data_IF_636931293193
#
_entry.id   IF_636931293193
#
_cell.length_a   1.000
_cell.length_b   1.000
_cell.length_c   1.000
_cell.angle_alpha   90.00
_cell.angle_beta   90.00
_cell.angle_gamma   90.00
#
_symmetry.space_group_name_H-M   'P 1'
#
loop_
_entity.id
_entity.type
_entity.pdbx_description
1 polymer ?
#
# COMPACT_ATOMS: atom_id res chain seq x y z
N UNK A 1 -38.60 -29.10 -12.76
CA UNK A 1 -37.54 -28.32 -13.58
C UNK A 1 -38.04 -27.21 -13.66
N UNK A 2 -37.47 -26.18 -12.91
CA UNK A 2 -36.98 -24.48 -12.79
C UNK A 2 -35.94 -23.48 -13.70
N UNK A 3 -36.24 -23.93 -14.81
CA UNK A 3 -34.94 -22.94 -15.37
C UNK A 3 -35.25 -21.67 -14.99
N UNK A 4 -34.71 -20.80 -14.41
CA UNK A 4 -34.67 -19.65 -14.30
C UNK A 4 -33.33 -19.03 -13.09
N UNK A 5 -32.11 -19.83 -13.86
CA UNK A 5 -31.03 -19.51 -13.23
C UNK A 5 -30.78 -18.52 -13.62
N UNK A 6 -30.58 -17.19 -14.04
CA UNK A 6 -29.96 -16.18 -14.54
C UNK A 6 -28.69 -16.42 -14.21
N UNK A 7 -28.24 -16.35 -15.33
CA UNK A 7 -26.36 -16.82 -15.69
C UNK A 7 -25.73 -15.45 -14.94
N UNK A 8 -25.10 -16.09 -13.85
CA UNK A 8 -24.31 -15.09 -13.00
C UNK A 8 -23.65 -13.86 -13.73
N UNK A 9 -23.57 -12.61 -13.82
CA UNK A 9 -22.70 -11.82 -14.74
C UNK A 9 -21.38 -11.98 -14.67
N UNK A 10 -21.01 -12.16 -16.28
CA UNK A 10 -19.87 -12.64 -16.74
C UNK A 10 -19.15 -11.29 -15.65
N UNK A 11 -18.08 -12.20 -14.83
CA UNK A 11 -16.83 -11.12 -14.06
C UNK A 11 -16.22 -9.92 -15.15
N UNK A 12 -16.01 -9.13 -14.82
CA UNK A 12 -15.06 -8.41 -16.13
C UNK A 12 -13.27 -8.84 -15.72
N UNK A 13 -12.43 -8.60 -17.16
CA UNK A 13 -11.25 -9.18 -16.80
C UNK A 13 -10.40 -7.98 -17.28
N UNK A 14 -9.54 -8.15 -17.06
CA UNK A 14 -8.38 -6.95 -17.40
C UNK A 14 -8.02 -7.17 -18.97
N UNK A 15 -8.17 -6.12 -19.96
CA UNK A 15 -8.42 -5.64 -21.35
C UNK A 15 -6.71 -6.18 -21.73
N UNK A 16 -6.02 -5.88 -20.73
CA UNK A 16 -4.81 -5.89 -20.93
C UNK A 16 -3.45 -6.70 -19.66
N UNK A 17 -2.52 -7.65 -19.81
CA UNK A 17 -1.66 -8.13 -18.83
C UNK A 17 -0.97 -6.99 -18.38
N UNK A 18 -0.21 -5.81 -18.90
CA UNK A 18 0.01 -4.62 -18.57
C UNK A 18 -0.71 -3.57 -17.92
N UNK A 19 -2.37 -3.89 -17.71
CA UNK A 19 -3.23 -3.41 -17.15
C UNK A 19 -3.09 -3.88 -15.62
N UNK A 20 -3.45 -5.28 -15.52
CA UNK A 20 -3.18 -6.46 -15.01
C UNK A 20 -2.12 -5.82 -13.89
N UNK A 21 -1.04 -5.80 -14.42
CA UNK A 21 0.39 -5.37 -13.51
C UNK A 21 0.35 -3.87 -12.97
N UNK A 22 0.26 -3.00 -14.10
CA UNK A 22 0.09 -1.87 -13.42
C UNK A 22 -1.19 -1.31 -12.29
N UNK A 23 -2.03 -2.29 -12.61
CA UNK A 23 -3.28 -1.68 -11.58
C UNK A 23 -2.85 -2.64 -10.52
N UNK A 24 -2.47 -3.28 -10.33
CA UNK A 24 -1.55 -4.14 -9.10
C UNK A 24 -0.60 -3.73 -8.74
N UNK A 25 0.84 -3.40 -9.45
CA UNK A 25 1.69 -2.69 -8.88
C UNK A 25 1.20 -1.23 -8.23
N UNK A 26 0.31 -0.59 -8.53
CA UNK A 26 -0.36 0.59 -8.49
C UNK A 26 -1.24 0.45 -6.51
N UNK A 27 -1.73 -0.60 -6.23
CA UNK A 27 -2.16 -0.69 -4.75
C UNK A 27 -1.00 -1.26 -4.42
N UNK A 28 0.34 -1.98 -4.76
CA UNK A 28 1.21 -1.81 -3.68
C UNK A 28 1.54 -0.68 -3.82
N UNK A 29 2.10 0.07 -4.30
CA UNK A 29 3.07 1.12 -4.33
C UNK A 29 2.29 2.35 -3.88
N UNK A 30 2.09 2.84 -2.63
CA UNK A 30 1.60 3.93 -2.28
C UNK A 30 2.04 4.62 -1.52
N UNK A 31 1.59 5.47 0.00
CA UNK A 31 1.88 5.60 1.36
C UNK A 31 3.41 5.23 1.91
N UNK A 32 3.21 3.62 1.97
CA UNK A 32 4.20 2.75 1.78
C UNK A 32 5.64 2.70 1.06
N UNK A 33 5.56 2.84 0.04
CA UNK A 33 6.42 2.86 -0.42
C UNK A 33 7.65 4.51 -0.24
N UNK A 34 6.35 5.73 -0.62
CA UNK A 34 6.70 7.03 -0.59
C UNK A 34 7.01 7.75 0.56
N UNK A 35 6.84 7.36 1.34
CA UNK A 35 6.39 7.92 2.60
C UNK A 35 6.92 7.22 3.83
N UNK A 36 6.16 5.73 4.18
CA UNK A 36 6.79 4.67 5.13
C UNK A 36 8.33 3.87 5.14
N UNK A 37 8.39 3.95 3.86
CA UNK A 37 9.83 3.05 3.44
C UNK A 37 10.84 4.51 3.89
N UNK A 38 11.49 5.27 3.36
CA UNK A 38 12.24 6.07 3.64
C UNK A 38 11.88 6.61 4.95
N UNK A 39 11.48 6.76 5.55
CA UNK A 39 11.36 6.84 6.78
C UNK A 39 11.87 6.04 7.69
N UNK A 40 11.25 4.62 7.50
CA UNK A 40 11.62 3.30 8.49
C UNK A 40 13.28 3.16 7.84
N UNK A 41 13.81 3.44 6.85
CA UNK A 41 14.90 3.29 6.10
C UNK A 41 16.11 3.97 6.77
N UNK A 42 15.69 5.59 7.28
CA UNK A 42 16.26 6.91 7.86
C UNK A 42 16.58 6.19 9.52
N UNK A 43 15.63 5.49 10.15
CA UNK A 43 15.26 5.22 10.98
C UNK A 43 16.30 3.99 11.48
N UNK A 44 16.22 3.09 10.37
CA UNK A 44 16.70 1.76 10.69
C UNK A 44 18.26 1.62 9.77
N UNK A 45 18.92 2.90 10.01
CA UNK A 45 20.31 2.79 9.52
C UNK A 45 20.71 2.60 8.19
N UNK A 46 19.63 2.89 7.16
CA UNK A 46 19.65 2.77 5.76
C UNK A 46 20.59 1.53 5.06
N UNK A 47 21.27 1.57 4.35
CA UNK A 47 21.75 0.24 3.35
C UNK A 47 21.27 -0.83 3.97
N UNK A 48 21.80 -1.21 5.46
CA UNK A 48 21.25 -2.57 6.22
C UNK A 48 20.21 -2.70 6.22
N UNK A 49 18.91 -1.95 6.78
CA UNK A 49 17.44 -2.10 6.16
C UNK A 49 17.42 -2.31 5.05
N UNK A 50 18.02 -1.57 3.94
CA UNK A 50 16.99 -2.00 2.38
C UNK A 50 17.73 -3.04 2.04
N UNK A 51 18.60 -3.91 2.38
CA UNK A 51 19.54 -5.39 1.93
C UNK A 51 18.53 -6.64 2.75
N UNK A 52 17.95 -6.28 4.03
CA UNK A 52 17.32 -6.83 4.74
C UNK A 52 15.73 -6.95 4.09
N UNK A 53 15.25 -6.25 3.95
CA UNK A 53 14.04 -5.70 3.34
C UNK A 53 13.75 -6.66 2.22
N UNK A 54 14.86 -6.42 1.18
CA UNK A 54 14.67 -7.21 -0.56
C UNK A 54 14.95 -8.78 0.30
N UNK A 55 15.47 -9.37 0.67
CA UNK A 55 15.57 -10.41 1.27
C UNK A 55 14.30 -10.80 1.79
N UNK A 56 13.83 -10.37 2.68
CA UNK A 56 12.27 -10.74 3.43
C UNK A 56 11.12 -10.24 2.23
N UNK A 57 11.06 -9.55 1.50
CA UNK A 57 10.12 -9.23 0.12
C UNK A 57 10.43 -10.33 -0.80
N UNK A 58 11.00 -11.24 -1.20
CA UNK A 58 11.57 -12.03 -1.66
C UNK A 58 11.34 -13.30 -0.99
N UNK A 59 11.51 -13.65 0.85
CA UNK A 59 11.01 -14.87 1.01
C UNK A 59 9.98 -14.62 1.80
N UNK A 60 8.77 -13.59 1.72
CA UNK A 60 8.40 -13.95 2.19
C UNK A 60 6.74 -13.16 1.51
N UNK A 61 7.27 -12.07 1.15
CA UNK A 61 6.37 -11.26 0.26
C UNK A 61 5.94 -11.87 -1.21
N UNK A 62 6.68 -12.38 -1.98
CA UNK A 62 6.14 -12.86 -3.30
C UNK A 62 5.81 -14.10 -2.95
N UNK A 63 5.93 -15.09 -2.10
CA UNK A 63 5.24 -16.35 -1.53
C UNK A 63 3.60 -15.64 -1.32
N UNK A 64 3.43 -15.35 -0.24
CA UNK A 64 2.19 -14.86 0.45
C UNK A 64 1.32 -13.61 -0.88
N UNK A 65 1.85 -12.73 -2.03
CA UNK A 65 1.15 -12.19 -2.81
C UNK A 65 0.89 -13.31 -3.89
N UNK A 66 1.88 -14.11 -4.20
CA UNK A 66 1.29 -15.44 -5.32
C UNK A 66 0.07 -16.30 -4.60
N UNK A 67 0.30 -16.38 -3.26
CA UNK A 67 -1.47 -16.98 -2.51
C UNK A 67 -2.20 -15.97 -2.24
N UNK A 68 -2.78 -15.10 -2.16
CA UNK A 68 -3.83 -14.00 -2.62
C UNK A 68 -4.04 -14.24 -4.32
N UNK A 69 -3.10 -13.89 -5.10
CA UNK A 69 -3.63 -13.75 -6.13
C UNK A 69 -4.19 -15.53 -7.18
N UNK A 70 -3.24 -16.75 -6.20
CA UNK A 70 -3.99 -17.63 -6.67
C UNK A 70 -5.66 -18.44 -5.90
N UNK A 71 -5.68 -17.32 -4.69
CA UNK A 71 -6.88 -17.91 -3.70
C UNK A 71 -8.15 -16.96 -5.03
N UNK A 72 -8.08 -16.16 -5.25
CA UNK A 72 -8.72 -15.39 -6.18
C UNK A 72 -8.57 -15.38 -7.47
N UNK A 73 -7.62 -16.04 -8.11
CA UNK A 73 -8.03 -16.62 -9.70
C UNK A 73 -8.02 -17.92 -9.62
N UNK A 74 -8.20 -18.88 -8.54
CA UNK A 74 -9.02 -20.16 -8.49
C UNK A 74 -10.61 -20.16 -7.86
N UNK A 75 -10.76 -19.37 -7.19
CA UNK A 75 -11.87 -18.66 -6.56
C UNK A 75 -12.77 -17.92 -7.18
N UNK A 76 -11.88 -17.48 -8.32
CA UNK A 76 -12.88 -16.16 -9.52
C UNK A 76 -14.24 -15.32 -8.52
N UNK A 77 -14.14 -14.92 -7.56
CA UNK A 77 -14.59 -13.87 -6.49
C UNK A 77 -13.84 -13.37 -5.57
N UNK A 78 -14.23 -12.26 -5.23
CA UNK A 78 -13.96 -11.23 -4.01
C UNK A 78 -13.80 -12.47 -2.70
N UNK A 79 -12.97 -12.29 -1.42
CA UNK A 79 -12.01 -13.03 -0.96
C UNK A 79 -13.42 -14.24 -0.49
N UNK A 80 -14.41 -13.80 -0.06
CA UNK A 80 -15.50 -14.66 0.51
C UNK A 80 -16.17 -15.86 0.09
N UNK A 81 -16.14 -15.26 -1.28
CA UNK A 81 -16.70 -16.45 -2.58
C UNK A 81 -15.81 -17.49 -2.90
N UNK A 82 -14.34 -16.59 -3.10
CA UNK A 82 -13.35 -17.57 -3.15
C UNK A 82 -12.66 -18.41 -2.39
N UNK A 83 -12.90 -18.00 -1.11
CA UNK A 83 -12.50 -19.17 0.22
C UNK A 83 -14.14 -20.00 -0.06
N UNK A 84 -15.20 -19.59 -0.12
CA UNK A 84 -16.31 -20.55 -0.19
C UNK A 84 -16.16 -21.52 -1.46
N UNK A 85 -15.52 -21.10 -2.25
CA UNK A 85 -15.54 -22.22 -3.39
C UNK A 85 -13.93 -22.78 -3.66
N UNK A 86 -13.50 -22.42 -2.86
CA UNK A 86 -12.22 -23.44 -2.61
C UNK A 86 -11.89 -24.31 -1.38
N UNK A 87 -12.96 -23.75 -0.25
CA UNK A 87 -12.99 -24.64 1.15
C UNK A 87 -13.56 -25.81 0.78
N UNK A 88 -12.61 -26.75 2.02
CA UNK A 88 -13.58 -28.25 2.03
C UNK A 88 -15.12 -27.76 2.69
N UNK A 89 -15.96 -29.15 2.25
CA UNK A 89 -17.86 -29.12 2.99
C UNK A 89 -17.63 -28.92 4.30
N UNK A 90 -17.97 -28.20 4.86
CA UNK A 90 -18.25 -27.59 6.64
C UNK A 90 -17.03 -26.95 7.08
N UNK A 91 -15.98 -26.25 6.72
CA UNK A 91 -14.92 -25.53 6.95
C UNK A 91 -15.71 -23.99 7.14
N UNK A 92 -14.72 -22.67 7.58
CA UNK A 92 -15.12 -21.70 7.71
C UNK A 92 -14.21 -20.90 7.47
N UNK A 93 -13.37 -21.29 6.00
CA UNK A 93 -12.29 -20.17 5.97
C UNK A 93 -12.63 -18.90 5.09
N UNK A 94 -14.08 -19.02 4.45
CA UNK A 94 -14.89 -17.62 4.04
C UNK A 94 -14.87 -16.98 4.89
N UNK A 95 -14.67 -16.96 6.97
CA UNK A 95 -15.16 -15.68 7.53
C UNK A 95 -13.98 -15.08 7.75
N UNK A 96 -12.73 -14.97 6.66
CA UNK A 96 -11.41 -14.49 6.88
C UNK A 96 -11.61 -13.45 5.46
N UNK A 97 -12.70 -14.17 4.79
CA UNK A 97 -13.38 -12.86 3.35
C UNK A 97 -14.01 -11.31 3.98
N UNK A 98 -14.57 -12.06 4.97
CA UNK A 98 -14.90 -10.62 5.81
C UNK A 98 -14.36 -9.81 6.87
N UNK A 99 -13.62 -10.37 7.10
CA UNK A 99 -12.09 -9.99 7.74
C UNK A 99 -11.16 -9.23 6.60
N UNK A 100 -11.24 -9.40 5.47
CA UNK A 100 -10.11 -8.80 4.57
C UNK A 100 -11.37 -7.60 4.17
N UNK A 101 -12.47 -7.68 3.73
CA UNK A 101 -13.02 -6.64 3.61
C UNK A 101 -13.58 -5.34 4.52
N UNK A 102 -13.50 -5.71 6.75
CA UNK A 102 -13.23 -4.77 6.99
C UNK A 102 -11.88 -4.34 6.95
N UNK A 103 -10.96 -4.99 7.04
CA UNK A 103 -9.55 -4.89 6.67
C UNK A 103 -9.45 -3.62 5.66
N UNK A 104 -9.93 -3.78 4.65
CA UNK A 104 -9.98 -2.96 3.19
C UNK A 104 -10.40 -1.59 3.77
N UNK A 105 -12.25 -1.63 4.77
CA UNK A 105 -12.15 -0.39 4.85
C UNK A 105 -11.79 0.35 6.08
N UNK A 106 -11.23 0.20 6.99
CA UNK A 106 -10.37 0.42 7.84
C UNK A 106 -9.17 0.90 7.26
N UNK A 107 -8.37 0.15 6.54
CA UNK A 107 -7.20 1.07 5.33
C UNK A 107 -7.61 2.33 5.26
N UNK A 108 -8.80 2.27 4.34
CA UNK A 108 -9.05 3.49 3.61
C UNK A 108 -9.72 4.63 4.69
N UNK A 109 -10.01 4.05 5.93
CA UNK A 109 -10.47 5.35 6.39
C UNK A 109 -9.74 6.13 7.22
N UNK A 110 -8.25 5.87 7.51
CA UNK A 110 -7.33 6.88 7.61
C UNK A 110 -6.11 7.39 6.46
N UNK A 111 -6.75 6.51 5.64
CA UNK A 111 -5.45 6.60 3.88
C UNK A 111 -6.06 7.52 2.92
N UNK A 112 -7.34 7.58 2.96
CA UNK A 112 -8.35 8.89 2.24
C UNK A 112 -7.63 10.24 2.77
N UNK A 113 -7.42 10.52 4.23
CA UNK A 113 -7.13 11.36 4.67
C UNK A 113 -5.76 11.96 4.80
N UNK A 114 -4.48 10.50 4.82
CA UNK A 114 -3.23 11.10 4.28
C UNK A 114 -2.92 11.45 3.18
N UNK A 115 -3.75 10.71 2.04
CA UNK A 115 -4.02 10.93 0.57
C UNK A 115 -4.98 12.34 0.30
N UNK A 116 -5.82 12.57 1.09
CA UNK A 116 -5.75 13.92 1.25
C UNK A 116 -4.87 15.50 1.47
N UNK A 117 -4.26 14.49 2.28
CA UNK A 117 -2.44 15.39 2.50
C UNK A 117 -1.69 15.84 1.45
N UNK A 118 -1.50 14.77 0.92
CA UNK A 118 -0.72 15.12 -0.44
C UNK A 118 -1.52 15.97 -1.03
N UNK A 119 -2.54 15.54 -1.68
CA UNK A 119 -3.09 16.25 -2.77
C UNK A 119 -3.43 17.79 -2.31
N UNK A 120 -3.76 18.10 -1.25
CA UNK A 120 -3.27 19.53 -0.34
C UNK A 120 -2.13 19.99 -0.43
N UNK A 121 -1.25 19.48 -0.11
CA UNK A 121 0.19 20.08 -0.38
C UNK A 121 0.79 20.34 -2.14
N UNK A 122 0.19 19.20 -3.06
CA UNK A 122 -0.14 19.40 -4.21
C UNK A 122 -0.66 20.89 -4.46
N UNK A 123 -1.46 21.15 -4.44
CA UNK A 123 -2.40 22.54 -4.67
C UNK A 123 -1.93 23.58 -4.01
N UNK A 124 -1.24 23.47 -2.48
CA UNK A 124 -0.51 24.77 -1.82
C UNK A 124 0.76 24.78 -2.70
N UNK A 125 1.91 23.94 -3.52
CA UNK A 125 3.01 24.14 -4.14
C UNK A 125 2.48 24.45 -5.35
N UNK A 126 1.47 23.95 -5.81
CA UNK A 126 0.93 24.86 -7.51
C UNK A 126 0.60 26.10 -7.45
N UNK A 127 -0.22 26.45 -6.24
CA UNK A 127 -0.61 27.84 -6.20
C UNK A 127 0.39 29.01 -5.98
N UNK A 128 1.45 28.35 -5.27
CA UNK A 128 2.22 29.06 -4.59
C UNK A 128 2.24 29.22 -2.94
N UNK A 129 1.08 29.15 -2.53
CA UNK A 129 0.94 28.85 -0.81
C UNK A 129 2.31 28.85 -0.08
N UNK A 130 3.69 28.58 -0.28
CA UNK A 130 4.84 28.33 0.22
C UNK A 130 5.92 29.51 -0.21
N UNK A 131 5.22 30.26 -1.37
CA UNK A 131 6.25 31.38 -1.56
C UNK A 131 6.17 32.24 -0.86
N UNK A 132 7.37 32.92 -0.44
CA UNK A 132 8.17 33.76 0.72
C UNK A 132 8.09 33.57 1.90
N UNK A 133 7.92 31.97 2.22
CA UNK A 133 7.73 31.42 3.68
C UNK A 133 9.00 30.68 3.71
N UNK A 134 9.68 30.75 5.16
CA UNK A 134 10.64 29.78 5.46
C UNK A 134 10.57 29.40 6.42
N UNK A 135 11.51 28.51 6.98
CA UNK A 135 12.02 27.81 8.56
C UNK A 135 10.20 27.84 9.46
N UNK A 136 10.24 28.47 10.55
CA UNK A 136 9.00 28.02 11.40
C UNK A 136 7.90 28.43 10.37
N UNK A 137 7.66 29.34 9.56
CA UNK A 137 6.76 29.62 8.61
C UNK A 137 6.31 28.52 7.96
N UNK A 138 6.93 28.12 7.00
CA UNK A 138 6.63 26.27 6.46
C UNK A 138 6.13 25.61 7.20
N UNK A 139 7.02 25.14 8.35
CA UNK A 139 6.57 24.19 9.22
C UNK A 139 5.41 24.06 9.95
N UNK A 140 4.90 25.89 9.58
CA UNK A 140 3.33 25.76 10.78
C UNK A 140 2.14 25.57 9.71
N UNK A 141 2.85 25.66 8.17
CA UNK A 141 1.55 25.10 7.40
C UNK A 141 1.18 23.52 8.09
N UNK A 142 1.92 23.13 8.14
CA UNK A 142 1.34 21.34 8.68
C UNK A 142 0.61 21.39 9.62
N UNK A 143 1.09 21.90 10.65
CA UNK A 143 0.00 22.53 12.15
C UNK A 143 -1.12 22.67 11.80
N UNK A 144 -1.34 24.02 10.93
CA UNK A 144 -2.60 24.68 10.75
C UNK A 144 -3.27 23.70 10.04
N UNK A 145 -3.02 22.57 8.74
CA UNK A 145 -3.64 22.31 8.06
C UNK A 145 -4.38 21.17 8.67
N UNK A 146 -3.75 20.44 10.28
CA UNK A 146 -3.96 19.38 10.86
C UNK A 146 -5.25 19.92 11.98
N UNK A 147 -4.94 21.38 12.40
CA UNK A 147 -5.72 21.94 13.34
C UNK A 147 -7.28 22.64 12.18
N UNK A 148 -7.16 22.28 10.61
CA UNK A 148 -8.44 23.04 9.68
C UNK A 148 -9.12 21.90 9.92
N UNK A 149 -10.24 21.22 10.21
CA UNK A 149 -11.20 19.98 10.23
C UNK A 149 -11.97 20.41 8.49
N UNK A 150 -12.10 21.61 8.18
CA UNK A 150 -12.49 21.71 6.92
C UNK A 150 -11.76 21.70 5.36
N UNK A 151 -10.44 21.74 5.94
CA UNK A 151 -9.46 21.65 4.83
C UNK A 151 -8.96 20.20 5.04
N UNK A 152 -9.31 19.59 6.06
CA UNK A 152 -8.76 18.26 6.04
C UNK A 152 -9.84 17.13 5.24
N UNK A 153 -10.94 17.11 5.99
CA UNK A 153 -12.59 17.03 6.04
C UNK A 153 -12.47 16.84 4.05
N UNK A 154 -12.20 18.11 3.77
CA UNK A 154 -12.44 18.81 2.49
C UNK A 154 -11.67 17.82 1.28
N UNK A 155 -10.12 17.97 1.35
CA UNK A 155 -9.32 16.96 0.66
C UNK A 155 -9.38 15.67 0.89
N UNK A 156 -10.13 14.86 2.24
CA UNK A 156 -10.46 13.46 2.00
C UNK A 156 -11.42 13.36 1.43
N UNK A 157 -12.58 14.46 1.35
CA UNK A 157 -13.94 14.32 0.56
C UNK A 157 -14.01 14.09 -0.96
N UNK A 158 -12.84 14.50 -1.54
CA UNK A 158 -12.58 14.74 -2.49
C UNK A 158 -11.72 13.99 -2.90
N UNK A 159 -10.59 13.23 -2.07
CA UNK A 159 -10.23 12.07 -2.67
C UNK A 159 -10.85 10.69 -2.97
N UNK A 160 -12.01 10.57 -1.57
CA UNK A 160 -12.94 9.81 -2.17
C UNK A 160 -13.74 9.81 -2.96
N UNK A 161 -14.56 11.23 -3.83
CA UNK A 161 -15.10 10.97 -4.39
C UNK A 161 -14.39 10.91 -5.75
N UNK A 162 -13.49 10.90 -6.40
CA UNK A 162 -12.74 10.78 -7.10
C UNK A 162 -12.54 9.78 -7.00
N UNK A 163 -12.00 8.69 -6.32
CA UNK A 163 -11.63 7.66 -6.49
C UNK A 163 -13.05 6.50 -6.66
N UNK A 164 -13.93 7.01 -6.03
CA UNK A 164 -15.29 5.93 -6.01
C UNK A 164 -16.13 6.43 -7.55
N UNK A 165 -15.76 7.57 -8.22
CA UNK A 165 -16.33 7.81 -9.30
C UNK A 165 -15.41 7.13 -10.84
N UNK A 166 -14.01 7.13 -10.29
CA UNK A 166 -13.31 6.32 -11.00
C UNK A 166 -13.92 4.99 -11.53
N UNK A 167 -14.26 4.72 -9.90
CA UNK A 167 -14.61 3.12 -10.20
C UNK A 167 -15.87 2.67 -11.16
N UNK A 168 -16.71 3.89 -10.49
CA UNK A 168 -18.06 3.60 -11.16
C UNK A 168 -17.98 3.85 -12.69
N UNK A 169 -17.10 3.64 -13.69
CA UNK A 169 -17.03 3.54 -15.16
C UNK A 169 -16.18 2.08 -15.44
N UNK A 170 -16.51 1.34 -14.23
CA UNK A 170 -15.81 -0.12 -14.49
C UNK A 170 -14.02 -0.22 -14.43
N UNK A 171 -14.23 -1.70 -14.53
CA UNK A 171 -12.45 -2.19 -14.07
C UNK A 171 -11.95 -2.20 -15.04
N UNK A 172 -12.42 -1.94 -16.60
CA UNK A 172 -11.36 -1.49 -17.63
C UNK A 172 -11.59 -0.38 -18.12
N UNK A 173 -12.13 0.68 -18.21
CA UNK A 173 -12.44 2.00 -18.41
C UNK A 173 -12.58 2.83 -17.41
N UNK A 174 -12.63 2.54 -15.85
CA UNK A 174 -12.16 3.57 -15.18
C UNK A 174 -10.88 2.88 -14.63
N UNK A 175 -10.96 2.13 -13.76
CA UNK A 175 -9.81 1.45 -13.03
C UNK A 175 -8.45 0.91 -13.55
N UNK A 176 -8.69 0.21 -14.98
CA UNK A 176 -7.14 0.08 -15.81
C UNK A 176 -6.27 1.37 -16.38
N UNK A 177 -7.62 1.93 -16.98
CA UNK A 177 -6.91 2.65 -18.08
C UNK A 177 -6.92 4.14 -17.11
N UNK A 178 -7.26 4.27 -16.05
CA UNK A 178 -7.15 5.74 -15.13
C UNK A 178 -5.41 5.26 -14.39
N UNK A 179 -5.48 4.46 -13.69
CA UNK A 179 -4.28 3.88 -13.25
C UNK A 179 -3.07 3.26 -14.20
N UNK A 180 -3.64 3.12 -14.82
CA UNK A 180 -2.04 3.04 -16.16
C UNK A 180 -1.63 4.44 -16.36
N UNK A 181 -2.47 5.01 -16.81
CA UNK A 181 -1.75 6.46 -17.39
C UNK A 181 -1.27 7.12 -15.37
N UNK A 182 -1.65 7.34 -14.55
CA UNK A 182 -1.13 7.59 -13.35
C UNK A 182 0.26 6.88 -13.13
N UNK A 183 -0.05 5.80 -13.17
CA UNK A 183 1.29 4.93 -13.08
C UNK A 183 2.65 5.04 -13.95
N UNK A 184 2.18 5.58 -15.20
CA UNK A 184 3.20 5.73 -16.01
C UNK A 184 3.61 7.44 -15.99
N UNK A 185 2.80 8.45 -15.82
CA UNK A 185 3.11 9.50 -14.92
C UNK A 185 4.11 9.73 -14.15
N UNK A 186 3.51 8.61 -12.99
CA UNK A 186 4.24 8.14 -12.03
C UNK A 186 5.65 7.88 -11.93
N UNK A 187 6.10 7.01 -13.10
CA UNK A 187 7.37 6.59 -13.19
C UNK A 187 8.54 7.61 -14.06
N UNK A 188 7.42 8.86 -14.91
CA UNK A 188 8.18 9.82 -15.72
C UNK A 188 8.73 10.95 -14.14
N UNK A 189 7.60 11.23 -13.42
CA UNK A 189 8.14 12.42 -12.07
C UNK A 189 9.23 11.71 -11.18
N UNK A 190 9.43 10.11 -11.28
CA UNK A 190 10.48 9.25 -10.48
C UNK A 190 11.71 9.91 -11.25
N UNK A 191 11.87 9.44 -12.17
CA UNK A 191 13.01 9.59 -13.22
C UNK A 191 13.40 11.25 -13.26
N UNK A 192 12.42 11.97 -13.69
CA UNK A 192 12.47 13.73 -13.21
C UNK A 192 13.54 14.12 -11.81
N UNK A 193 12.63 13.62 -10.76
CA UNK A 193 13.10 14.21 -9.35
C UNK A 193 14.09 13.33 -8.69
N UNK A 194 14.80 11.96 -9.45
CA UNK A 194 15.97 11.33 -8.87
C UNK A 194 17.06 12.11 -9.81
N UNK A 195 16.73 12.18 -10.93
CA UNK A 195 17.83 12.98 -11.56
C UNK A 195 18.36 14.72 -11.12
N UNK A 196 17.39 15.21 -10.99
CA UNK A 196 17.53 16.01 -10.34
C UNK A 196 18.09 16.19 -8.71
N UNK A 197 17.83 14.98 -7.82
CA UNK A 197 18.28 14.84 -6.88
C UNK A 197 19.54 14.16 -6.82
N UNK A 198 20.02 13.59 -7.92
CA UNK A 198 21.61 13.83 -8.28
C UNK A 198 22.65 14.34 -8.22
N UNK A 199 21.77 16.01 -8.59
CA UNK A 199 22.82 17.22 -8.80
C UNK A 199 22.86 17.80 -7.64
N UNK A 200 22.19 17.81 -6.26
CA UNK A 200 21.63 18.16 -4.99
C UNK A 200 23.69 18.10 -4.77
N UNK A 201 24.26 19.27 -3.96
CA UNK A 201 25.39 19.11 -3.54
C UNK A 201 25.78 18.15 -2.33
N UNK A 202 24.64 17.29 -1.16
CA UNK A 202 25.11 16.35 -0.58
C UNK A 202 24.17 14.81 -1.02
N UNK A 203 24.18 14.85 -2.28
CA UNK A 203 23.93 13.52 -3.20
C UNK A 203 24.68 12.14 -2.98
N UNK A 204 25.79 12.57 -2.55
CA UNK A 204 26.78 11.68 -2.64
C UNK A 204 26.80 10.92 -1.23
N UNK A 205 26.88 11.72 -0.52
CA UNK A 205 26.30 11.62 1.30
C UNK A 205 24.89 10.61 1.36
N UNK A 206 23.98 11.33 0.94
CA UNK A 206 22.59 10.78 1.39
C UNK A 206 22.91 9.29 -0.06
N UNK A 207 23.08 9.30 -0.73
CA UNK A 207 23.05 7.84 -1.91
C UNK A 207 24.08 6.76 -0.89
N UNK A 208 25.55 7.44 -0.26
CA UNK A 208 25.84 6.34 0.63
C UNK A 208 25.46 5.87 1.70
N UNK A 209 24.61 6.92 2.14
CA UNK A 209 23.60 6.46 3.65
C UNK A 209 22.43 5.36 3.21
N UNK A 210 22.32 5.31 2.15
CA UNK A 210 20.55 4.83 1.88
C UNK A 210 20.79 3.35 0.95
N UNK A 211 21.90 3.28 0.37
CA UNK A 211 22.18 2.72 -0.46
C UNK A 211 23.73 1.44 -0.19
N UNK A 212 24.43 1.81 0.50
CA UNK A 212 25.70 0.96 1.23
C UNK A 212 25.30 0.57 2.82
N UNK A 213 25.63 -0.37 2.64
CA UNK A 213 25.23 -0.89 3.69
C UNK A 213 26.58 -0.90 5.39
N UNK A 214 25.90 -0.35 6.36
CA UNK A 214 26.33 0.12 7.32
C UNK A 214 26.31 -0.47 8.56
N UNK A 215 27.20 -1.67 8.41
CA UNK A 215 26.84 -2.38 9.72
C UNK A 215 27.06 -1.98 11.34
N UNK A 216 27.88 -0.60 11.09
CA UNK A 216 28.30 -0.58 12.88
C UNK A 216 27.12 0.68 12.89
N UNK A 217 26.36 1.43 12.18
CA UNK A 217 25.14 2.15 12.24
C UNK A 217 24.15 1.02 12.30
N UNK A 218 24.10 -0.61 12.00
CA UNK A 218 23.07 -1.35 12.41
C UNK A 218 22.76 -2.12 13.46
N UNK A 219 24.40 -2.35 14.58
CA UNK A 219 24.58 -2.56 15.60
C UNK A 219 24.07 -1.31 16.64
N UNK A 220 24.71 -0.02 16.67
CA UNK A 220 23.99 0.88 16.85
C UNK A 220 21.96 1.25 17.14
N UNK A 221 21.72 0.51 16.25
CA UNK A 221 20.47 0.94 15.88
C UNK A 221 19.46 -0.71 17.01
N UNK A 222 20.55 -1.31 17.18
CA UNK A 222 20.15 -2.83 17.59
C UNK A 222 19.74 -3.32 15.90
N UNK A 223 19.86 -4.93 15.94
CA UNK A 223 20.20 -5.23 14.32
C UNK A 223 18.98 -6.24 14.59
N UNK A 224 18.25 -6.62 15.92
CA UNK A 224 17.17 -7.25 15.58
C UNK A 224 16.39 -6.51 15.36
N UNK A 225 16.14 -5.26 16.20
CA UNK A 225 14.89 -3.93 15.43
C UNK A 225 15.28 -3.62 14.23
N UNK A 226 16.35 -3.59 13.59
CA UNK A 226 16.50 -3.61 11.71
C UNK A 226 15.85 -4.56 11.49
N UNK A 227 16.37 -5.69 11.49
CA UNK A 227 15.28 -7.09 11.41
C UNK A 227 14.09 -7.23 11.09
N UNK A 228 13.41 -6.54 12.28
CA UNK A 228 11.81 -6.69 12.12
C UNK A 228 11.30 -5.69 11.57
N UNK A 229 11.88 -4.44 11.96
CA UNK A 229 11.56 -3.22 10.97
C UNK A 229 11.50 -3.74 9.03
N UNK A 230 12.36 -4.38 8.36
CA UNK A 230 12.75 -4.78 7.58
C UNK A 230 11.14 -5.93 7.17
N UNK A 231 10.94 -6.18 8.00
CA UNK A 231 9.92 -7.75 8.25
C UNK A 231 8.40 -6.96 7.90
N UNK A 232 8.33 -6.26 8.99
CA UNK A 232 7.26 -5.57 8.78
C UNK A 232 7.18 -4.44 7.58
N UNK A 233 8.01 -3.86 6.95
CA UNK A 233 7.74 -3.25 5.95
C UNK A 233 7.48 -4.03 4.59
N UNK A 234 8.35 -5.50 4.58
CA UNK A 234 8.19 -5.97 3.30
C UNK A 234 6.54 -6.67 3.36
N UNK A 235 6.09 -6.77 4.57
CA UNK A 235 4.45 -7.15 4.11
C UNK A 235 3.40 -6.16 3.99
N UNK A 236 4.26 -4.58 4.62
CA UNK A 236 2.95 -3.26 4.07
C UNK A 236 3.13 -3.43 3.20
N UNK A 237 4.56 -3.46 2.35
CA UNK A 237 4.46 -2.63 1.13
C UNK A 237 3.48 -2.98 0.02
N UNK A 238 3.28 -4.58 0.13
CA UNK A 238 2.58 -5.06 -0.68
C UNK A 238 1.05 -5.17 -0.03
N UNK A 239 0.66 -4.01 0.67
CA UNK A 239 -1.19 -4.61 1.23
C UNK A 239 -1.30 -5.52 1.91
N UNK A 240 -0.65 -6.79 1.82
CA UNK A 240 -1.12 -8.32 2.05
C UNK A 240 -1.47 -8.95 2.79
N UNK A 241 -2.59 -9.77 3.04
CA UNK A 241 -3.30 -10.73 4.57
C UNK A 241 -5.01 -9.91 4.24
N UNK A 242 -5.47 -8.91 3.55
CA UNK A 242 -6.76 -7.53 3.66
C UNK A 242 -6.84 -8.05 2.17
N UNK A 243 -6.96 -9.28 1.74
CA UNK A 243 -7.51 -9.34 0.00
C UNK A 243 -7.36 -7.94 -0.97
N UNK A 244 -6.84 -7.13 -1.07
CA UNK A 244 -6.35 -6.36 -1.57
C UNK A 244 -5.90 -6.38 -3.01
N UNK A 245 -4.92 -7.45 -3.45
CA UNK A 245 -4.34 -8.04 -4.21
C UNK A 245 -5.20 -9.70 -5.07
N UNK A 246 -5.69 -9.70 -3.81
CA UNK A 246 -6.66 -10.88 -4.11
C UNK A 246 -7.73 -10.95 -5.34
N UNK A 247 -8.71 -9.48 -5.47
CA UNK A 247 -9.40 -9.24 -6.24
C UNK A 247 -8.72 -8.79 -7.48
N UNK A 248 -7.77 -8.83 -7.95
CA UNK A 248 -7.21 -8.40 -8.67
C UNK A 248 -6.84 -10.24 -9.52
N UNK A 249 -6.40 -11.03 -8.71
CA UNK A 249 -5.86 -12.58 -9.15
C UNK A 249 -7.68 -13.46 -9.41
N UNK A 250 -8.77 -12.58 -9.16
CA UNK A 250 -9.67 -13.12 -9.72
C UNK A 250 -10.37 -12.63 -11.33
N UNK A 251 -9.63 -11.30 -11.46
CA UNK A 251 -9.56 -10.97 -12.87
C UNK A 251 -9.03 -11.47 -13.68
N UNK A 252 -7.48 -12.76 -13.22
CA UNK A 252 -6.58 -12.68 -14.22
C UNK A 252 -7.32 -14.22 -14.98
N UNK A 253 -6.57 -14.62 -16.53
CA UNK A 253 -6.22 -15.64 -16.92
C UNK A 253 -5.35 -16.64 -16.49
N UNK A 254 -5.38 -17.86 -16.85
CA UNK A 254 -4.19 -18.47 -16.57
C UNK A 254 -3.11 -18.43 -17.88
N UNK A 255 -2.94 -17.77 -18.58
CA UNK A 255 -1.68 -17.63 -19.37
C UNK A 255 -0.53 -17.51 -18.77
N UNK A 256 0.00 -16.99 -17.79
CA UNK A 256 1.04 -16.49 -17.39
C UNK A 256 1.08 -17.18 -15.63
N UNK A 257 1.78 -17.61 -15.53
CA UNK A 257 2.18 -17.81 -13.78
C UNK A 257 1.92 -17.42 -12.85
N UNK A 258 1.81 -17.60 -11.81
CA UNK A 258 1.19 -16.29 -10.41
C UNK A 258 2.43 -15.92 -10.21
N UNK A 259 3.37 -16.90 -10.11
CA UNK A 259 4.84 -16.74 -9.41
C UNK A 259 5.88 -15.46 -10.17
N UNK A 260 5.37 -15.31 -11.71
CA UNK A 260 5.69 -14.82 -12.24
C UNK A 260 5.07 -13.04 -12.18
N UNK A 261 4.00 -12.77 -12.32
CA UNK A 261 3.19 -11.48 -11.78
C UNK A 261 3.47 -11.06 -10.48
N UNK A 262 3.91 -12.08 -9.66
CA UNK A 262 3.77 -11.73 -8.42
C UNK A 262 5.44 -11.05 -7.77
N UNK A 263 6.78 -11.52 -8.78
CA UNK A 263 7.87 -10.81 -8.72
C UNK A 263 7.99 -9.51 -9.69
N UNK A 264 6.96 -9.55 -10.40
CA UNK A 264 6.82 -8.13 -11.66
C UNK A 264 6.56 -6.82 -10.98
N UNK A 265 4.93 -7.66 -9.85
CA UNK A 265 4.63 -6.41 -9.32
C UNK A 265 5.18 -6.27 -7.90
N UNK A 266 6.30 -7.13 -7.42
CA UNK A 266 7.19 -6.23 -6.31
C UNK A 266 8.04 -5.70 -7.05
N UNK A 267 8.75 -6.11 -8.19
CA UNK A 267 10.18 -5.82 -9.02
C UNK A 267 9.52 -4.07 -9.08
N UNK A 268 8.60 -3.86 -9.50
CA UNK A 268 7.67 -2.57 -9.55
C UNK A 268 7.55 -1.61 -8.23
N UNK A 269 7.15 -2.36 -7.34
CA UNK A 269 6.96 -1.86 -6.05
C UNK A 269 8.50 -1.35 -5.53
N UNK A 270 9.17 -2.42 -5.59
CA UNK A 270 10.66 -2.17 -4.95
C UNK A 270 11.25 -0.85 -5.51
N UNK A 271 11.03 -0.58 -7.47
CA UNK A 271 11.65 0.34 -8.30
C UNK A 271 11.06 1.31 -7.32
N UNK A 272 9.95 1.68 -6.94
CA UNK A 272 9.54 2.87 -6.40
C UNK A 272 9.84 3.64 -5.23
N UNK A 273 9.68 2.40 -4.26
CA UNK A 273 10.45 2.55 -3.40
C UNK A 273 11.85 3.08 -3.02
N UNK A 274 12.92 2.33 -4.21
CA UNK A 274 13.88 2.51 -3.98
C UNK A 274 14.36 4.05 -4.49
N UNK A 275 13.64 4.26 -5.22
CA UNK A 275 13.38 5.43 -5.93
C UNK A 275 13.24 6.88 -5.25
N UNK A 276 12.06 6.37 -4.41
CA UNK A 276 11.60 7.26 -3.33
C UNK A 276 12.98 8.09 -2.45
N UNK A 277 13.74 6.90 -1.80
CA UNK A 277 15.06 7.06 -1.16
C UNK A 277 15.67 7.70 -1.74
N UNK A 278 16.36 7.27 -3.57
CA UNK A 278 16.95 8.15 -3.72
C UNK A 278 16.85 9.49 -3.86
N UNK A 279 15.43 10.27 -4.04
CA UNK A 279 15.17 11.27 -3.98
C UNK A 279 14.96 11.87 -2.62
N UNK A 280 14.86 11.37 -1.77
CA UNK A 280 14.83 11.69 -0.48
C UNK A 280 16.18 12.29 0.34
N UNK A 281 16.72 10.80 0.64
CA UNK A 281 18.33 11.37 1.15
C UNK A 281 19.37 11.90 0.70
N UNK A 282 19.39 11.98 -0.36
CA UNK A 282 20.23 13.48 -1.21
C UNK A 282 19.81 14.80 -0.60
N UNK A 283 18.58 14.86 -0.88
CA UNK A 283 17.82 16.44 -0.42
C UNK A 283 17.90 16.38 0.79
N UNK A 284 17.63 15.12 1.64
CA UNK A 284 17.96 15.77 3.53
C UNK A 284 19.58 16.31 3.40
N UNK A 285 20.71 14.73 2.79
CA UNK A 285 21.77 15.32 3.14
C UNK A 285 22.37 16.53 2.99
N UNK A 286 21.51 17.29 1.20
CA UNK A 286 21.80 18.62 1.22
C UNK A 286 21.36 19.77 1.63
N UNK A 287 20.19 19.78 2.80
CA UNK A 287 20.06 20.53 3.79
C UNK A 287 19.84 20.52 5.15
N UNK A 288 21.13 19.22 5.34
CA UNK A 288 21.85 19.55 6.57
C UNK A 288 20.13 18.72 7.55
N UNK A 289 19.30 18.12 6.89
CA UNK A 289 18.16 17.42 7.40
C UNK A 289 18.57 16.03 8.18
N UNK A 290 17.75 15.72 9.51
CA UNK A 290 17.65 14.06 9.82
C UNK A 290 17.23 13.69 8.73
N UNK A 291 17.23 12.47 8.51
CA UNK A 291 16.38 11.44 8.01
C UNK A 291 15.61 10.37 8.54
N UNK A 292 15.93 10.40 9.83
CA UNK A 292 14.87 9.68 10.87
C UNK A 292 14.06 10.53 11.33
N UNK A 293 13.67 11.75 10.81
CA UNK A 293 12.45 12.83 11.60
C UNK A 293 11.33 11.96 11.33
N UNK A 294 11.03 11.14 10.78
CA UNK A 294 8.94 10.26 11.18
C UNK A 294 7.91 10.94 9.92
N UNK A 295 7.26 11.35 10.21
CA UNK A 295 6.10 11.72 9.53
C UNK A 295 6.45 13.57 9.12
N UNK A 296 7.00 13.75 9.68
CA UNK A 296 7.51 15.61 9.98
C UNK A 296 8.34 15.53 8.19
N UNK A 297 9.58 14.69 7.64
CA UNK A 297 10.17 14.72 6.95
C UNK A 297 9.17 14.83 5.55
N UNK A 298 8.36 14.64 5.08
CA UNK A 298 7.41 14.56 3.72
C UNK A 298 6.91 15.74 4.27
N UNK A 299 6.40 16.21 5.41
CA UNK A 299 5.45 17.52 5.27
C UNK A 299 5.56 18.73 5.62
N UNK A 300 7.18 18.47 6.43
CA UNK A 300 7.94 19.57 6.98
C UNK A 300 9.09 19.73 6.50
N UNK A 301 9.68 19.12 6.60
CA UNK A 301 11.14 18.90 6.34
C UNK A 301 11.09 19.44 4.88
N UNK A 302 10.98 18.50 4.03
CA UNK A 302 10.90 18.43 2.41
C UNK A 302 10.51 19.83 1.78
N UNK A 303 9.23 20.22 2.40
CA UNK A 303 8.58 21.62 1.99
C UNK A 303 9.63 22.83 1.95
N UNK A 304 10.59 22.65 3.25
CA UNK A 304 11.88 23.85 3.32
C UNK A 304 12.73 23.40 2.97
N UNK A 305 13.47 22.26 2.29
CA UNK A 305 14.11 22.06 1.33
C UNK A 305 13.39 22.69 -0.29
N UNK A 306 12.48 22.39 -0.44
CA UNK A 306 11.70 23.12 -1.69
C UNK A 306 11.78 24.58 -1.86
N UNK A 307 11.65 24.88 -0.21
CA UNK A 307 11.41 26.64 -0.60
C UNK A 307 12.93 27.32 -0.10
N UNK A 308 13.67 26.83 0.26
CA UNK A 308 15.32 27.11 0.37
C UNK A 308 15.88 27.19 -1.44
N UNK A 309 15.35 26.06 -2.26
CA UNK A 309 16.31 26.12 -3.57
C UNK A 309 15.87 26.90 -5.10
N UNK A 310 16.33 26.95 -5.77
CA UNK A 310 16.00 27.07 -6.66
C UNK A 310 14.94 26.21 -8.06
N UNK A 311 13.86 27.40 -7.72
CA UNK A 311 12.46 26.41 -8.53
C UNK A 311 11.44 25.49 -7.82
N UNK A 312 12.52 25.86 -6.29
CA UNK A 312 11.49 24.85 -5.17
C UNK A 312 9.99 24.93 -5.37
N UNK A 313 9.60 25.90 -6.26
CA UNK A 313 7.58 26.05 -6.55
C UNK A 313 7.39 24.33 -7.31
N UNK A 314 8.56 24.67 -8.23
CA UNK A 314 8.55 23.85 -9.42
C UNK A 314 8.66 21.51 -8.87
N UNK A 315 9.78 22.06 -8.26
CA UNK A 315 10.30 20.58 -7.53
C UNK A 315 9.01 20.15 -6.31
N UNK A 316 8.62 21.42 -5.81
CA UNK A 316 7.87 20.83 -4.90
C UNK A 316 6.21 20.55 -5.39
N UNK A 317 5.48 21.28 -6.49
CA UNK A 317 4.85 20.38 -6.93
C UNK A 317 4.61 19.40 -7.95
N UNK A 318 6.46 19.22 -8.61
CA UNK A 318 5.77 17.92 -9.02
C UNK A 318 6.54 16.56 -7.96
N UNK A 319 7.28 16.69 -7.12
CA UNK A 319 7.10 15.82 -5.70
C UNK A 319 5.76 15.41 -5.20
N UNK A 320 4.92 16.45 -4.92
CA UNK A 320 3.55 16.19 -4.02
C UNK A 320 2.79 15.87 -5.16
N UNK A 321 2.49 15.90 -6.50
CA UNK A 321 2.64 15.41 -7.66
C UNK A 321 2.49 13.68 -7.78
N UNK A 322 3.63 13.62 -7.62
CA UNK A 322 4.24 12.10 -7.49
C UNK A 322 3.30 11.38 -6.63
N UNK A 323 3.61 12.01 -4.81
CA UNK A 323 3.04 11.38 -3.99
C UNK A 323 1.45 11.28 -3.93
N UNK A 324 0.74 12.50 -4.57
CA UNK A 324 -0.36 12.03 -4.73
C UNK A 324 -0.81 10.91 -5.71
N UNK A 325 -0.01 10.87 -6.81
CA UNK A 325 -0.48 9.77 -7.82
C UNK A 325 -0.31 8.13 -7.49
N UNK A 326 0.75 8.21 -6.42
CA UNK A 326 1.52 7.07 -5.56
C UNK A 326 0.42 6.87 -4.55
N UNK A 327 -0.41 7.67 -3.89
CA UNK A 327 -1.46 7.60 -2.27
C UNK A 327 -2.68 7.00 -3.51
N UNK A 328 -3.22 8.05 -4.39
CA UNK A 328 -4.66 7.57 -5.09
C UNK A 328 -4.63 6.14 -6.06
N UNK A 329 -3.78 6.18 -6.56
CA UNK A 329 -3.22 4.68 -6.84
C UNK A 329 -4.19 3.47 -5.88
N UNK A 330 -3.28 3.55 -4.90
CA UNK A 330 -3.91 2.40 -4.15
C UNK A 330 -5.15 2.53 -3.72
N UNK A 331 -5.69 4.12 -3.67
CA UNK A 331 -7.02 4.06 -2.79
C UNK A 331 -8.10 3.45 -4.09
N UNK A 332 -7.76 4.09 -5.69
CA UNK A 332 -8.74 3.25 -6.53
C UNK A 332 -8.64 1.66 -6.34
N UNK A 333 -7.39 1.09 -6.25
CA UNK A 333 -7.92 -0.54 -6.16
C UNK A 333 -8.19 -0.94 -4.93
N UNK A 334 -8.39 -0.48 -3.91
CA UNK A 334 -8.39 -0.94 -2.78
C UNK A 334 -10.13 -1.02 -2.79
N UNK A 335 -10.91 0.48 -3.39
CA UNK A 335 -12.13 0.82 -3.36
C UNK A 335 -12.70 -0.48 -4.64
N UNK A 336 -12.14 -0.71 -5.66
CA UNK A 336 -12.84 -2.04 -6.32
C UNK A 336 -12.75 -3.04 -5.73
N UNK A 337 -11.97 -3.43 -4.73
CA UNK A 337 -12.35 -4.17 -3.85
C UNK A 337 -13.49 -4.14 -3.12
N UNK A 338 -13.80 -3.24 -2.19
CA UNK A 338 -14.78 -2.81 -1.59
C UNK A 338 -16.13 -2.92 -2.48
N UNK A 339 -15.66 -2.43 -3.55
CA UNK A 339 -16.99 -2.05 -4.49
C UNK A 339 -17.67 -3.74 -5.13
N UNK A 340 -16.18 -4.88 -5.44
CA UNK A 340 -16.36 -5.80 -5.81
C UNK A 340 -17.14 -6.75 -4.62
N UNK A 341 -16.27 -6.39 -3.86
CA UNK A 341 -17.44 -7.66 -2.29
C UNK A 341 -18.47 -7.04 -2.12
N UNK A 342 -18.94 -5.84 -2.26
CA UNK A 342 -20.55 -4.84 -1.42
C UNK A 342 -21.51 -5.57 -2.96
N UNK A 343 -21.06 -5.39 -3.93
CA UNK A 343 -21.74 -6.24 -4.92
C UNK A 343 -22.16 -7.91 -5.13
N UNK A 344 -21.21 -8.08 -4.58
CA UNK A 344 -21.44 -9.77 -4.33
C UNK A 344 -22.30 -10.28 -2.82
N UNK A 345 -21.91 -9.54 -2.04
CA UNK A 345 -22.58 -9.68 -1.01
C UNK A 345 -23.96 -9.47 -0.83
N UNK A 346 -24.61 -8.09 -1.09
CA UNK A 346 -25.39 -7.26 -1.49
C UNK A 346 -26.61 -7.50 -2.57
N UNK A 347 -25.56 -8.43 -3.36
CA UNK A 347 -26.19 -8.37 -4.87
C UNK A 347 -26.91 -7.16 -5.75
N UNK A 348 -26.19 -6.04 -5.32
CA UNK A 348 -26.53 -4.70 -5.70
C UNK A 348 -25.67 -4.51 -7.14
N UNK A 349 -26.19 -3.60 -7.83
CA UNK A 349 -24.98 -2.90 -8.91
C UNK A 349 -24.06 -2.29 -8.71
N UNK A 350 -23.26 -2.33 -9.43
CA UNK A 350 -21.81 -1.44 -9.43
C UNK A 350 -22.08 0.21 -9.08
N UNK A 351 -23.27 0.88 -9.68
CA UNK A 351 -23.77 2.41 -9.23
C UNK A 351 -23.52 2.61 -7.70
N UNK A 352 -24.50 1.80 -7.33
CA UNK A 352 -25.14 1.61 -6.16
C UNK A 352 -24.32 1.42 -5.40
N UNK A 353 -23.40 0.18 -5.21
CA UNK A 353 -22.29 -0.15 -4.55
C UNK A 353 -21.25 1.04 -4.38
N UNK A 354 -21.08 1.81 -5.13
CA UNK A 354 -20.28 3.28 -5.61
C UNK A 354 -20.61 4.22 -4.36
N UNK A 355 -22.04 4.41 -5.23
CA UNK A 355 -22.39 5.29 -3.85
C UNK A 355 -22.67 5.51 -2.54
N UNK A 356 -22.83 4.19 -1.82
CA UNK A 356 -23.33 3.40 -0.70
C UNK A 356 -21.79 3.50 -0.06
N UNK A 357 -21.19 2.82 -1.02
CA UNK A 357 -19.28 2.56 -0.37
C UNK A 357 -18.71 4.15 -0.20
N UNK A 358 -18.98 5.09 -1.00
CA UNK A 358 -18.59 6.24 -0.92
C UNK A 358 -18.99 7.39 0.29
N UNK A 359 -20.18 6.85 0.43
CA UNK A 359 -20.89 7.47 1.69
C UNK A 359 -20.28 6.75 2.94
N UNK A 360 -20.11 5.52 2.48
CA UNK A 360 -19.79 4.77 4.23
C UNK A 360 -18.68 5.53 4.55
N UNK A 361 -17.57 5.11 3.34
CA UNK A 361 -15.48 5.69 3.40
C UNK A 361 -16.02 7.24 3.82
N UNK A 362 -16.65 7.90 3.84
CA UNK A 362 -16.44 9.27 3.90
C UNK A 362 -16.91 9.92 5.39
N UNK A 363 -18.11 9.01 5.97
CA UNK A 363 -18.59 8.71 7.22
C UNK A 363 -17.48 7.93 8.25
N UNK A 364 -17.08 7.03 7.58
CA UNK A 364 -16.09 6.10 8.58
C UNK A 364 -14.87 7.00 8.76
N UNK A 365 -14.33 7.81 7.74
CA UNK A 365 -13.09 8.60 8.01
C UNK A 365 -13.18 9.94 8.52
N UNK A 366 -14.41 10.34 9.01
CA UNK A 366 -14.22 11.49 10.07
C UNK A 366 -13.46 11.33 10.96
N UNK A 367 -13.64 10.38 12.11
CA UNK A 367 -12.94 10.12 13.30
C UNK A 367 -11.32 10.53 12.70
N UNK A 368 -10.80 9.81 11.89
CA UNK A 368 -9.73 10.18 11.64
C UNK A 368 -9.04 11.48 11.30
N UNK A 369 -10.04 12.28 10.73
CA UNK A 369 -10.03 14.06 10.47
C UNK A 369 -10.17 14.55 11.79
N UNK A 370 -11.24 14.19 12.75
CA UNK A 370 -11.06 15.03 14.23
C UNK A 370 -10.25 14.68 15.17
N UNK A 371 -9.43 13.93 14.69
CA UNK A 371 -8.31 13.02 15.91
C UNK A 371 -7.44 14.23 15.86
N UNK A 372 -7.32 14.94 15.02
CA UNK A 372 -6.01 15.84 15.13
C UNK A 372 -6.43 16.97 15.71
N UNK A 373 -7.77 17.80 15.46
CA UNK A 373 -8.56 19.11 16.05
C UNK A 373 -9.44 18.64 17.05
N UNK A 374 -10.65 18.40 17.02
CA UNK A 374 -11.76 18.22 17.78
C UNK A 374 -11.70 17.32 18.60
N UNK A 375 -10.97 16.09 18.45
CA UNK A 375 -10.89 14.80 18.85
C UNK A 375 -9.71 14.66 19.80
N UNK A 376 -8.62 15.55 19.54
CA UNK A 376 -7.11 15.32 19.73
C UNK A 376 -7.15 14.88 21.43
N UNK A 377 -7.74 15.47 22.21
CA UNK A 377 -7.68 14.28 23.82
C UNK A 377 -8.24 12.65 23.38
N UNK A 378 -8.63 12.26 22.60
CA UNK A 378 -9.13 10.59 22.04
C UNK A 378 -7.45 10.01 21.48
N UNK A 379 -6.98 9.62 22.47
CA UNK A 379 -5.72 8.93 22.18
C UNK A 379 -5.42 7.23 22.55
N UNK A 380 -5.54 7.11 21.52
CA UNK A 380 -5.94 5.24 21.95
C UNK A 380 -4.89 4.15 22.24
N UNK A 381 -3.94 4.94 21.92
CA UNK A 381 -2.24 3.97 21.84
C UNK A 381 -1.67 4.55 22.96
N UNK A 382 -1.97 5.76 23.75
CA UNK A 382 -1.48 6.55 24.93
C UNK A 382 -1.25 7.57 24.08
N UNK A 383 -0.38 8.48 25.48
CA UNK A 383 -0.17 10.35 25.42
C UNK A 383 0.53 10.45 23.70
N UNK A 384 -0.28 11.26 23.46
CA UNK A 384 0.60 11.45 21.96
C UNK A 384 -0.01 10.84 20.72
N UNK A 385 -0.57 10.19 20.88
CA UNK A 385 -1.23 8.96 19.83
C UNK A 385 -2.44 10.01 19.49
N UNK A 386 -2.58 9.91 17.77
CA UNK A 386 -4.03 10.07 17.31
C UNK A 386 -5.04 8.95 16.71
N UNK A 387 -6.29 9.65 16.43
CA UNK A 387 -7.09 8.56 15.73
C UNK A 387 -6.32 7.47 14.44
N UNK A 388 -5.88 8.14 13.66
CA UNK A 388 -5.31 7.83 12.91
C UNK A 388 -3.52 6.54 13.08
N UNK A 389 -3.27 7.36 14.73
CA UNK A 389 -2.11 6.02 14.97
C UNK A 389 -2.58 4.46 15.38
N UNK A 390 -4.14 4.53 15.83
CA UNK A 390 -4.93 3.68 16.56
C UNK A 390 -5.40 3.05 15.14
N UNK A 391 -6.24 3.38 13.90
CA UNK A 391 -6.39 3.21 13.25
C UNK A 391 -5.12 2.30 12.45
N UNK A 392 -4.03 2.41 12.00
CA UNK A 392 -2.96 2.41 11.22
C UNK A 392 -2.64 0.93 12.30
N UNK A 393 -2.54 1.27 13.99
CA UNK A 393 -1.71 0.01 14.69
C UNK A 393 -2.89 -1.66 14.45
N UNK A 394 -4.19 -1.42 14.40
CA UNK A 394 -5.30 -2.01 13.53
C UNK A 394 -4.76 -3.00 12.40
N UNK A 395 -4.66 -1.66 11.31
CA UNK A 395 -4.47 -2.52 10.10
C UNK A 395 -3.29 -3.11 10.26
N UNK A 396 -1.77 -2.73 10.34
CA UNK A 396 -0.51 -2.83 10.36
C UNK A 396 -0.07 -3.72 10.77
N UNK A 397 -0.18 -3.66 12.56
CA UNK A 397 0.30 -5.39 12.73
C UNK A 397 -0.88 -6.06 13.81
N UNK A 398 -2.10 -5.64 13.00
CA UNK A 398 -2.91 -6.73 13.20
C UNK A 398 -3.61 -7.74 11.95
N UNK A 399 -4.26 -6.71 11.04
CA UNK A 399 -4.68 -7.34 10.10
C UNK A 399 -4.22 -8.21 8.90
N UNK A 400 -3.11 -6.97 8.62
CA UNK A 400 -1.90 -7.79 7.72
C UNK A 400 -1.19 -8.39 7.80
N UNK A 401 -0.78 -8.45 9.14
CA UNK A 401 -0.08 -9.99 9.44
C UNK A 401 -0.54 -11.18 9.38
N UNK A 402 -1.79 -11.21 10.36
CA UNK A 402 -2.71 -12.25 10.55
C UNK A 402 -3.80 -12.68 9.24
N UNK A 403 -3.76 -11.70 8.30
CA UNK A 403 -4.24 -11.85 7.39
C UNK A 403 -3.38 -12.65 6.45
N UNK A 404 -2.44 -12.71 6.50
CA UNK A 404 -1.41 -13.16 5.33
C UNK A 404 -1.14 -14.71 6.19
N UNK A 405 -0.97 -14.65 7.36
CA UNK A 405 -1.09 -15.91 8.28
C UNK A 405 -2.10 -16.95 7.57
N UNK A 406 -3.35 -16.25 7.49
CA UNK A 406 -4.86 -16.73 6.92
C UNK A 406 -4.36 -18.10 5.98
N UNK A 407 -4.00 -16.78 4.87
CA UNK A 407 -3.77 -17.21 3.23
C UNK A 407 -2.70 -18.36 3.14
N UNK A 408 -1.60 -18.11 3.71
CA UNK A 408 -0.98 -19.22 4.20
C UNK A 408 -1.30 -20.63 4.44
N UNK A 409 -1.77 -20.40 5.55
CA UNK A 409 -2.47 -21.44 6.12
C UNK A 409 -3.63 -22.48 5.43
N UNK A 410 -4.43 -21.67 4.56
CA UNK A 410 -5.18 -21.86 3.62
C UNK A 410 -4.58 -22.57 2.41
N UNK A 411 -3.26 -22.03 2.35
CA UNK A 411 -3.15 -22.67 0.45
C UNK A 411 -2.06 -23.86 1.13
N UNK A 412 -1.38 -24.03 2.06
CA UNK A 412 -0.70 -25.11 2.52
C UNK A 412 -0.97 -26.03 3.29
N UNK A 413 -2.19 -25.79 4.07
CA UNK A 413 -2.63 -27.14 5.19
C UNK A 413 -3.16 -27.94 4.39
N UNK A 414 -3.56 -29.10 4.86
CA UNK A 414 -4.16 -30.03 4.62
C UNK A 414 -6.04 -30.04 5.15
N UNK A 415 -6.07 -28.74 5.94
CA UNK A 415 -7.28 -28.42 6.19
C UNK A 415 -7.89 -27.22 5.80
N UNK A 416 -6.91 -26.85 4.92
CA UNK A 416 -7.32 -25.49 3.90
C UNK A 416 -7.41 -26.10 2.48
N UNK A 417 -7.49 -25.22 1.46
CA UNK A 417 -7.29 -25.77 -0.31
C UNK A 417 -5.96 -26.83 -0.20
N UNK A 418 -5.30 -26.42 0.43
CA UNK A 418 -4.01 -27.63 0.47
C UNK A 418 -2.86 -27.36 -0.66
N UNK A 419 -1.49 -27.46 -0.01
CA UNK A 419 -0.19 -27.21 -1.23
C UNK A 419 -0.21 -27.53 -2.38
N UNK A 420 -0.58 -29.12 -2.38
CA UNK A 420 -0.86 -29.34 -4.03
C UNK A 420 -1.96 -28.72 -4.80
N UNK A 421 -3.13 -28.22 -4.77
CA UNK A 421 -4.12 -27.39 -5.71
C UNK A 421 -3.54 -26.20 -5.70
N UNK A 422 -3.00 -25.46 -4.71
CA UNK A 422 -2.04 -23.99 -4.37
C UNK A 422 -1.00 -24.32 -5.61
N UNK A 423 -0.05 -25.14 -5.39
CA UNK A 423 1.28 -25.08 -6.59
C UNK A 423 0.91 -25.55 -8.00
N UNK A 424 -0.51 -26.26 -8.18
CA UNK A 424 -1.10 -26.78 -9.37
C UNK A 424 -1.38 -25.18 -9.95
N UNK A 425 -2.50 -24.74 -9.45
CA UNK A 425 -2.98 -22.88 -9.54
C UNK A 425 -1.80 -21.94 -9.83
N UNK A 426 -0.69 -21.83 -9.18
CA UNK A 426 0.26 -20.93 -8.95
C UNK A 426 1.37 -20.97 -10.14
N UNK A 427 1.32 -22.39 -11.04
CA UNK A 427 2.29 -23.01 -11.93
C UNK A 427 1.49 -22.85 -13.14
N UNK A 428 0.30 -22.59 -13.00
CA UNK A 428 -0.29 -22.84 -14.19
C UNK A 428 -0.30 -21.39 -15.12
N UNK A 429 0.00 -21.65 -16.22
CA UNK A 429 0.46 -20.63 -17.26
C UNK A 429 2.27 -20.68 -17.88
N UNK A 430 2.16 -19.91 -18.39
CA UNK A 430 4.20 -19.51 -18.79
C UNK A 430 4.87 -19.04 -18.24
N UNK A 431 5.72 -18.72 -17.13
CA UNK A 431 6.90 -18.51 -17.01
C UNK A 431 7.74 -18.69 -15.58
N UNK A 432 8.35 -18.17 -14.34
CA UNK A 432 8.77 -18.70 -13.51
C UNK A 432 7.33 -19.11 -12.36
N UNK A 433 8.25 -21.03 -12.04
CA UNK A 433 7.38 -21.98 -11.40
C UNK A 433 8.08 -21.96 -10.22
N UNK A 434 6.68 -22.21 -9.41
CA UNK A 434 6.87 -22.20 -7.75
C UNK A 434 7.30 -23.89 -7.68
N UNK A 435 8.83 -23.76 -6.96
CA UNK A 435 9.47 -25.10 -6.92
C UNK A 435 8.47 -26.07 -5.83
N UNK A 436 8.39 -27.47 -6.06
CA UNK A 436 8.31 -28.23 -4.60
C UNK A 436 8.99 -27.98 -3.31
N UNK A 437 9.81 -27.62 -3.75
CA UNK A 437 11.04 -27.84 -2.68
C UNK A 437 10.89 -26.25 -1.96
N UNK A 438 9.92 -25.69 -1.73
CA UNK A 438 10.04 -24.86 -1.13
C UNK A 438 8.58 -24.99 0.22
N UNK A 439 8.16 -26.08 -0.12
CA UNK A 439 7.05 -26.74 0.81
C UNK A 439 7.71 -26.28 2.29
N UNK A 440 8.56 -26.81 2.87
CA UNK A 440 9.03 -27.15 4.02
C UNK A 440 8.95 -25.13 4.13
N UNK A 441 9.82 -24.58 3.56
CA UNK A 441 9.76 -22.97 3.80
C UNK A 441 8.19 -22.91 4.13
N UNK A 442 7.38 -22.67 3.33
CA UNK A 442 5.96 -22.25 3.24
C UNK A 442 5.43 -22.93 4.58
N UNK A 443 5.59 -23.76 4.76
CA UNK A 443 4.32 -24.37 6.37
C UNK A 443 4.99 -24.58 7.24
N UNK A 444 6.38 -23.93 7.98
CA UNK A 444 7.05 -24.28 8.65
C UNK A 444 7.91 -22.80 8.67
N UNK A 445 8.78 -22.39 8.25
CA UNK A 445 9.42 -20.89 8.38
C UNK A 445 8.65 -19.97 8.55
N UNK A 446 7.89 -20.11 7.23
CA UNK A 446 6.74 -18.14 7.22
C UNK A 446 5.83 -18.40 8.14
N UNK A 447 4.74 -19.28 8.59
CA UNK A 447 4.23 -18.90 9.50
C UNK A 447 4.64 -18.99 11.34
N UNK A 448 5.91 -19.11 11.53
CA UNK A 448 6.65 -18.76 12.37
C UNK A 448 7.08 -16.92 12.36
N UNK A 449 7.48 -16.65 11.08
CA UNK A 449 7.88 -15.68 10.76
C UNK A 449 7.22 -14.47 10.48
N UNK A 450 5.41 -14.85 10.07
CA UNK A 450 5.12 -14.26 10.67
C UNK A 450 4.25 -13.85 11.84
N UNK A 451 4.41 -15.04 12.36
CA UNK A 451 3.80 -14.87 13.90
C UNK A 451 4.71 -14.43 15.29
N UNK A 452 6.50 -13.98 14.40
CA UNK A 452 6.68 -13.38 15.17
C UNK A 452 6.73 -12.14 14.89
N UNK A 453 5.83 -11.33 13.67
CA UNK A 453 5.86 -10.03 13.08
C UNK A 453 4.83 -9.72 14.04
N UNK A 454 3.62 -10.22 14.52
CA UNK A 454 2.30 -10.34 15.09
C UNK A 454 2.83 -10.04 16.63
N UNK A 455 3.29 -10.71 17.01
CA UNK A 455 3.71 -10.84 18.68
C UNK A 455 4.30 -9.76 19.26
N UNK A 456 5.60 -8.92 17.96
CA UNK A 456 5.79 -7.86 18.17
C UNK A 456 5.58 -6.81 17.74
N UNK A 457 4.67 -6.51 16.74
CA UNK A 457 3.76 -6.07 16.97
C UNK A 457 2.65 -5.53 17.88
N UNK A 458 2.59 -6.34 19.03
CA UNK A 458 1.46 -6.07 20.26
C UNK A 458 2.38 -6.01 21.16
N UNK A 459 3.91 -5.80 21.63
CA UNK A 459 4.76 -5.45 22.61
C UNK A 459 5.67 -4.14 22.11
#
# INVERSE_FOLDING_TARGET
MNQNENPAPKRENFASRLGFLLVSAGCAIGIGNVWRFPTVAGQSGGGVFVLFYLIFLLAMGVPVLTMELAVGRAGHGTATQAYRALEKQGAKWHLHGYLCLFGCCMLMMYYTTVSGWMLSYFVKFLTGAFSGLSGDAVSGVFGRMLESPGEMGGYMALTVVLGFAICSFGLQNGVERITKGMMCALIVLIAVLAVHSFTLSGAKDGLAFFLLPDWGRAVEQGIGSVLVSAMNQAFFTLSLGIGAMEIFGSYMNRDHTLTSEAVRICALDTFVAVSAGLIIFPACFSYGVSPDAGPSLIFITLPNVFTGMAGGRVWGTLFFLFMTFASFTTVVAVFENIIASAMELFHIERRRACVLGAAFILLASVPCVLGFNLWSGFQPLGAGSTVLDGEDFIVSNLLLPFGSLVYLLFCVTKWGWGFGRYLEEANAGEGIRLPRALKPLLQIVLPILIVLIIVQGLI
#
